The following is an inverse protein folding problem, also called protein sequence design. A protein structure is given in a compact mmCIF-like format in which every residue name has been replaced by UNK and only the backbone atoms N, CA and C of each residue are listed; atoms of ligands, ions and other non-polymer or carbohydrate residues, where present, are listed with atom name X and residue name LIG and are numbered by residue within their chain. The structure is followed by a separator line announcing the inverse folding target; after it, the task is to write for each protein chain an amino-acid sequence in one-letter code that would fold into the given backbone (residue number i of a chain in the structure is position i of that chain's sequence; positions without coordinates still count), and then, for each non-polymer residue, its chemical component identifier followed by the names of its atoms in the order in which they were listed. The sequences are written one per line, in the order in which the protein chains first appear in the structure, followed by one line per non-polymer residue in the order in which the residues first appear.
data_IF_965746180542
#
_entry.id   IF_965746180542
#
_cell.length_a   1.000
_cell.length_b   1.000
_cell.length_c   1.000
_cell.angle_alpha   90.00
_cell.angle_beta   90.00
_cell.angle_gamma   90.00
#
_symmetry.space_group_name_H-M   'P 1'
#
loop_
_entity.id
_entity.type
_entity.pdbx_description
1 polymer ?
#
# COMPACT_ATOMS: atom_id res chain seq x y z
N UNK A 1 46.60 -24.05 -40.19
CA UNK A 1 46.02 -23.91 -41.35
C UNK A 1 44.98 -23.11 -40.72
N UNK A 2 44.74 -22.02 -40.35
CA UNK A 2 44.87 -20.88 -41.30
C UNK A 2 43.38 -21.00 -42.40
N UNK A 3 42.69 -19.73 -42.35
CA UNK A 3 41.42 -19.41 -43.17
C UNK A 3 39.86 -19.85 -43.22
N UNK A 4 39.09 -19.07 -42.92
CA UNK A 4 38.80 -17.60 -43.65
C UNK A 4 37.95 -16.58 -43.05
N UNK A 5 37.82 -15.54 -42.60
CA UNK A 5 37.04 -14.33 -42.27
C UNK A 5 35.91 -13.96 -43.58
N UNK A 6 34.66 -13.50 -44.16
CA UNK A 6 34.11 -13.46 -44.50
C UNK A 6 32.82 -12.45 -43.77
N UNK A 7 33.52 -11.10 -44.34
CA UNK A 7 32.75 -9.95 -43.83
C UNK A 7 31.54 -9.70 -45.45
N UNK A 8 30.45 -9.69 -44.23
CA UNK A 8 29.14 -9.27 -45.11
C UNK A 8 28.40 -7.81 -44.83
N UNK A 9 29.00 -6.44 -45.06
CA UNK A 9 28.70 -5.44 -44.97
C UNK A 9 26.89 -4.63 -46.05
N UNK A 10 26.03 -4.46 -45.38
CA UNK A 10 24.85 -4.12 -46.13
C UNK A 10 25.11 -2.76 -45.62
N UNK A 11 24.65 -1.86 -46.31
CA UNK A 11 24.32 -0.13 -46.39
C UNK A 11 22.98 -0.17 -45.93
N UNK A 12 23.55 0.52 -44.97
CA UNK A 12 21.90 1.31 -44.21
C UNK A 12 21.56 2.62 -45.30
N UNK A 13 20.35 2.23 -45.88
CA UNK A 13 19.45 3.48 -46.40
C UNK A 13 18.92 4.40 -45.30
N UNK A 14 18.92 5.61 -45.01
CA UNK A 14 18.65 6.67 -44.28
C UNK A 14 17.44 7.10 -44.89
N UNK A 15 16.49 6.66 -44.51
CA UNK A 15 14.60 7.78 -45.32
C UNK A 15 14.73 9.15 -44.07
N UNK A 16 14.88 9.78 -44.56
CA UNK A 16 14.45 11.20 -44.13
C UNK A 16 12.51 11.06 -44.06
N UNK A 17 12.29 11.71 -42.84
CA UNK A 17 10.60 12.03 -42.86
C UNK A 17 10.21 13.19 -43.72
N UNK A 18 9.03 13.11 -44.09
CA UNK A 18 8.16 14.04 -44.88
C UNK A 18 8.32 15.44 -44.00
N UNK A 19 8.22 16.55 -44.20
CA UNK A 19 7.95 17.76 -43.62
C UNK A 19 6.21 17.78 -43.52
N UNK A 20 5.71 17.96 -42.48
CA UNK A 20 4.17 18.09 -42.20
C UNK A 20 3.83 19.30 -41.34
N UNK A 21 3.01 19.86 -42.34
CA UNK A 21 2.51 21.09 -42.88
C UNK A 21 2.00 21.88 -41.39
N UNK A 22 2.44 22.38 -40.72
CA UNK A 22 2.00 23.47 -39.52
C UNK A 22 0.66 24.25 -40.15
N UNK A 23 -0.66 23.76 -39.59
CA UNK A 23 -1.90 25.06 -40.16
C UNK A 23 -2.32 25.34 -38.62
N UNK A 24 -1.89 26.91 -38.47
CA UNK A 24 -2.15 27.87 -37.61
C UNK A 24 -3.49 27.98 -37.55
N UNK A 25 -4.55 27.52 -36.62
CA UNK A 25 -5.40 28.11 -36.10
C UNK A 25 -5.47 29.07 -34.54
N UNK A 26 -5.55 30.14 -35.17
CA UNK A 26 -5.35 31.42 -33.98
C UNK A 26 -7.23 31.24 -33.76
N UNK A 27 -7.83 31.55 -32.52
CA UNK A 27 -8.84 32.29 -31.61
C UNK A 27 -8.59 32.22 -30.20
N UNK A 28 -8.11 33.58 -30.37
CA UNK A 28 -7.75 34.17 -29.11
C UNK A 28 -9.21 34.89 -28.67
N UNK A 29 -10.23 34.46 -27.85
CA UNK A 29 -11.07 35.41 -26.77
C UNK A 29 -10.84 35.97 -25.95
N UNK A 30 -10.87 37.22 -25.59
CA UNK A 30 -10.51 37.80 -24.53
C UNK A 30 -11.42 38.52 -23.72
N UNK A 31 -11.93 37.83 -22.70
CA UNK A 31 -12.96 38.61 -22.09
C UNK A 31 -12.15 39.54 -20.87
N UNK A 32 -13.35 41.15 -21.10
CA UNK A 32 -12.72 42.29 -20.69
C UNK A 32 -13.26 42.08 -19.32
N UNK A 33 -13.03 42.14 -18.04
CA UNK A 33 -12.99 42.30 -17.01
C UNK A 33 -13.73 44.18 -17.38
N UNK A 34 -14.98 44.30 -16.98
CA UNK A 34 -15.82 45.25 -16.57
C UNK A 34 -15.49 45.66 -15.09
N UNK A 35 -15.49 47.08 -14.41
CA UNK A 35 -15.35 46.90 -13.04
C UNK A 35 -16.70 47.43 -12.61
N UNK A 36 -17.76 46.73 -11.71
CA UNK A 36 -19.23 47.08 -11.16
C UNK A 36 -19.38 47.52 -9.85
N UNK A 37 -19.36 48.51 -9.65
CA UNK A 37 -19.89 49.26 -8.06
C UNK A 37 -20.10 48.80 -6.94
N UNK A 38 -19.18 49.56 -6.07
CA UNK A 38 -19.55 49.29 -4.76
C UNK A 38 -21.04 49.09 -4.10
N UNK A 39 -21.57 48.53 -3.45
CA UNK A 39 -22.74 48.72 -2.14
C UNK A 39 -22.89 47.87 -1.05
N UNK A 40 -21.89 49.07 -0.37
CA UNK A 40 -22.11 48.71 1.25
C UNK A 40 -23.20 48.25 1.95
N UNK A 41 -23.06 46.82 2.57
CA UNK A 41 -24.17 46.13 3.39
C UNK A 41 -22.80 45.46 4.46
N UNK A 42 -22.58 45.76 5.70
CA UNK A 42 -22.33 45.21 6.82
C UNK A 42 -23.30 44.22 7.65
N UNK A 43 -23.06 42.85 7.23
CA UNK A 43 -23.43 41.35 7.70
C UNK A 43 -22.46 41.07 8.23
N UNK A 44 -21.98 40.48 9.37
CA UNK A 44 -21.00 39.52 10.15
C UNK A 44 -20.85 38.24 9.67
N UNK A 45 -20.01 37.67 9.22
CA UNK A 45 -19.25 36.44 9.15
C UNK A 45 -19.74 35.45 9.67
N UNK A 46 -20.86 34.63 9.01
CA UNK A 46 -21.34 33.67 10.19
C UNK A 46 -19.70 32.57 9.26
N UNK A 47 -20.07 31.55 10.17
CA UNK A 47 -19.09 30.36 10.24
C UNK A 47 -19.00 29.52 8.97
N UNK A 48 -18.35 30.29 7.58
CA UNK A 48 -18.47 29.00 6.56
C UNK A 48 -17.32 27.73 6.75
N UNK A 49 -17.65 26.75 7.12
CA UNK A 49 -16.74 25.48 7.04
C UNK A 49 -17.18 25.07 5.82
N UNK A 50 -17.46 25.06 5.22
CA UNK A 50 -17.83 24.78 3.55
C UNK A 50 -17.21 25.30 2.78
N UNK A 51 -15.90 25.27 2.52
CA UNK A 51 -15.09 26.20 1.59
C UNK A 51 -13.97 25.55 1.27
N UNK A 52 -14.12 24.83 -0.01
CA UNK A 52 -13.11 24.07 -0.29
C UNK A 52 -13.10 22.46 -0.44
N UNK A 53 -14.25 21.92 -0.63
CA UNK A 53 -14.06 20.07 -0.40
C UNK A 53 -13.55 20.17 -1.98
N UNK A 54 -12.64 19.58 -2.57
CA UNK A 54 -11.75 19.57 -3.97
C UNK A 54 -12.36 18.14 -4.61
N UNK A 55 -13.02 17.34 -4.19
CA UNK A 55 -13.78 16.01 -4.14
C UNK A 55 -15.07 16.46 -4.14
N UNK A 56 -15.55 17.41 -4.83
CA UNK A 56 -16.84 17.70 -4.85
C UNK A 56 -17.75 16.13 -5.01
N UNK A 57 -18.15 16.02 -4.17
CA UNK A 57 -19.36 14.64 -4.22
C UNK A 57 -19.72 14.54 -6.09
N UNK A 58 -19.32 13.79 -6.83
CA UNK A 58 -19.11 13.66 -8.08
C UNK A 58 -20.84 12.90 -8.50
N UNK A 59 -21.11 11.97 -7.29
CA UNK A 59 -22.31 10.59 -7.44
C UNK A 59 -23.45 11.18 -6.29
N UNK A 60 -23.49 12.39 -6.04
CA UNK A 60 -24.50 12.35 -5.35
C UNK A 60 -25.28 10.91 -4.70
N UNK A 61 -26.17 11.42 -3.44
CA UNK A 61 -26.59 10.20 -2.55
C UNK A 61 -27.70 9.30 -3.10
N UNK A 62 -27.75 9.65 -4.60
CA UNK A 62 -28.96 8.40 -5.35
C UNK A 62 -28.03 6.98 -6.13
N UNK A 63 -26.69 6.72 -5.44
CA UNK A 63 -25.93 5.52 -6.16
C UNK A 63 -26.31 4.58 -5.77
N UNK A 64 -27.61 4.48 -5.96
CA UNK A 64 -28.25 2.89 -5.78
C UNK A 64 -27.57 1.60 -6.49
N UNK A 65 -27.13 0.52 -5.61
CA UNK A 65 -26.35 -0.46 -6.24
C UNK A 65 -27.13 -1.23 -7.49
N UNK A 66 -27.84 -0.75 -7.75
CA UNK A 66 -28.33 -1.48 -9.60
C UNK A 66 -27.47 -0.78 -10.33
N UNK A 67 -26.94 0.32 -10.34
CA UNK A 67 -25.86 0.79 -11.43
C UNK A 67 -24.73 -0.01 -11.41
N UNK A 68 -24.47 -0.81 -10.95
CA UNK A 68 -22.67 -1.10 -11.25
C UNK A 68 -22.86 -1.85 -12.61
N UNK A 69 -21.73 -1.55 -13.44
CA UNK A 69 -21.45 -1.86 -14.53
C UNK A 69 -21.11 -3.32 -14.88
N UNK A 70 -22.02 -3.74 -15.86
CA UNK A 70 -21.51 -4.99 -16.50
C UNK A 70 -20.16 -6.06 -16.19
N UNK A 71 -18.86 -5.44 -16.23
CA UNK A 71 -18.07 -5.54 -16.04
C UNK A 71 -17.28 -5.31 -14.89
N UNK A 72 -18.00 -5.00 -13.81
CA UNK A 72 -17.49 -5.14 -12.36
C UNK A 72 -18.86 -6.23 -11.43
N UNK A 73 -19.46 -6.91 -12.48
CA UNK A 73 -20.44 -7.43 -11.79
C UNK A 73 -19.81 -9.21 -12.24
N UNK A 74 -19.20 -9.57 -11.25
CA UNK A 74 -19.04 -11.48 -10.93
C UNK A 74 -19.51 -12.06 -11.84
N UNK A 75 -18.92 -13.40 -12.18
CA UNK A 75 -20.52 -14.44 -12.19
C UNK A 75 -21.22 -14.77 -11.04
N UNK A 76 -21.11 -14.61 -10.35
CA UNK A 76 -21.82 -15.08 -8.97
C UNK A 76 -22.30 -13.85 -8.82
N UNK A 77 -23.65 -13.61 -8.34
CA UNK A 77 -24.14 -12.44 -7.88
C UNK A 77 -24.06 -12.04 -6.53
N UNK A 78 -23.18 -13.00 -5.56
CA UNK A 78 -22.93 -12.84 -4.54
C UNK A 78 -21.37 -12.45 -4.30
N UNK A 79 -20.75 -12.61 -5.22
CA UNK A 79 -19.31 -11.75 -5.53
C UNK A 79 -18.92 -10.75 -4.77
N UNK A 80 -17.38 -10.48 -4.14
CA UNK A 80 -17.22 -9.65 -3.66
C UNK A 80 -16.39 -8.23 -4.82
N UNK A 81 -17.19 -7.38 -4.77
CA UNK A 81 -16.15 -6.59 -5.73
C UNK A 81 -15.12 -5.58 -5.02
N UNK A 82 -13.63 -6.03 -5.50
CA UNK A 82 -12.79 -5.86 -4.36
C UNK A 82 -11.58 -4.64 -5.04
N UNK A 83 -11.69 -3.63 -4.09
CA UNK A 83 -10.63 -2.50 -4.53
C UNK A 83 -8.69 -3.14 -4.44
N UNK A 84 -8.36 -3.66 -5.84
CA UNK A 84 -7.03 -3.60 -5.50
C UNK A 84 -6.41 -2.40 -5.85
N UNK A 85 -5.25 -2.63 -4.83
CA UNK A 85 -4.22 -1.22 -5.18
C UNK A 85 -3.28 -0.96 -6.44
N UNK A 86 -3.45 -0.03 -7.01
CA UNK A 86 -2.62 0.43 -7.94
C UNK A 86 -1.85 1.77 -7.62
N UNK A 87 -0.27 1.18 -8.19
CA UNK A 87 0.56 2.32 -7.71
C UNK A 87 1.66 1.51 -6.71
N UNK A 88 2.17 2.13 -6.01
CA UNK A 88 3.07 1.60 -4.99
C UNK A 88 3.06 0.25 -4.51
N UNK A 89 1.65 0.49 -3.67
CA UNK A 89 1.22 -1.22 -3.24
C UNK A 89 1.10 -2.09 -4.38
N UNK A 90 1.03 -2.11 -5.73
CA UNK A 90 0.34 -3.04 -6.13
C UNK A 90 0.91 -4.15 -6.78
N UNK A 91 2.60 -4.28 -6.53
CA UNK A 91 3.11 -5.68 -6.89
C UNK A 91 3.14 -6.02 -5.74
N UNK A 92 3.51 -5.52 -4.69
CA UNK A 92 3.65 -6.59 -3.23
C UNK A 92 2.23 -6.98 -2.85
N UNK A 93 0.76 -6.23 -3.32
CA UNK A 93 -0.10 -7.42 -3.22
C UNK A 93 -0.27 -8.34 -4.23
N UNK A 94 0.09 -7.85 -5.41
CA UNK A 94 -0.06 -9.21 -6.38
C UNK A 94 0.90 -10.11 -5.80
N UNK A 95 1.74 -10.08 -5.29
CA UNK A 95 2.94 -11.11 -4.61
C UNK A 95 2.16 -11.92 -3.24
N UNK A 96 1.54 -11.16 -2.42
CA UNK A 96 0.99 -11.44 -1.35
C UNK A 96 -0.64 -12.48 -1.88
N UNK A 97 -1.27 -11.41 -2.87
CA UNK A 97 -1.80 -12.95 -3.35
C UNK A 97 -1.69 -14.06 -3.66
N UNK A 98 -0.82 -13.67 -4.15
CA UNK A 98 -0.05 -15.08 -4.98
C UNK A 98 0.82 -15.92 -4.03
N UNK A 99 1.17 -15.70 -2.94
CA UNK A 99 1.14 -16.63 -1.75
C UNK A 99 0.11 -17.29 -0.95
N UNK A 100 -1.07 -16.40 -1.15
CA UNK A 100 -2.03 -16.95 -0.40
C UNK A 100 -3.09 -18.04 -1.22
N UNK A 101 -2.39 -18.12 -2.30
CA UNK A 101 -2.65 -19.26 -3.51
C UNK A 101 -3.79 -18.42 -4.63
N UNK A 102 -4.01 -17.22 -4.25
CA UNK A 102 -4.82 -16.31 -4.95
C UNK A 102 -4.00 -15.53 -6.17
N UNK A 103 -3.35 -16.21 -6.77
CA UNK A 103 -2.49 -15.61 -8.05
C UNK A 103 -3.21 -14.64 -8.81
N UNK A 104 -3.16 -13.18 -8.76
CA UNK A 104 -3.91 -12.13 -9.37
C UNK A 104 -2.89 -11.91 -11.21
N UNK A 105 -4.03 -11.74 -12.19
CA UNK A 105 -3.34 -12.03 -13.09
C UNK A 105 -3.91 -10.09 -13.81
N UNK A 106 -2.36 -9.66 -14.18
CA UNK A 106 -2.99 -7.48 -14.74
C UNK A 106 -2.78 -7.72 -15.97
N UNK A 107 -3.46 -7.45 -16.87
CA UNK A 107 -2.94 -7.23 -18.13
C UNK A 107 -2.54 -5.32 -18.39
N UNK A 108 -2.12 -5.51 -19.30
CA UNK A 108 -1.53 -4.34 -19.50
C UNK A 108 -2.56 -3.15 -20.09
N UNK A 109 -2.93 -2.09 -19.69
CA UNK A 109 -4.11 -1.03 -19.62
C UNK A 109 -5.21 -1.81 -19.44
N UNK A 110 -5.41 -2.81 -18.81
CA UNK A 110 -6.55 -3.60 -18.32
C UNK A 110 -6.58 -2.73 -16.86
N UNK A 111 -8.11 -1.85 -16.03
CA UNK A 111 -8.03 -2.59 -14.55
C UNK A 111 -8.95 -3.13 -14.44
N UNK A 112 -9.15 -4.35 -15.12
CA UNK A 112 -9.76 -5.50 -14.30
C UNK A 112 -9.11 -7.03 -14.31
N UNK A 113 -8.24 -7.04 -13.46
CA UNK A 113 -7.29 -7.95 -13.26
C UNK A 113 -8.44 -9.11 -13.13
N UNK A 114 -7.94 -10.64 -13.35
CA UNK A 114 -8.39 -11.48 -13.30
C UNK A 114 -7.68 -12.84 -11.94
N UNK A 115 -8.46 -13.50 -11.77
CA UNK A 115 -8.51 -14.01 -10.20
C UNK A 115 -8.60 -15.66 -10.17
N UNK A 116 -8.14 -16.59 -10.21
CA UNK A 116 -8.45 -17.93 -10.19
C UNK A 116 -9.45 -18.16 -8.99
N UNK A 117 -10.99 -17.15 -8.91
CA UNK A 117 -12.08 -17.20 -7.61
C UNK A 117 -13.23 -16.52 -8.32
N UNK A 118 -14.22 -17.44 -8.51
CA UNK A 118 -15.51 -16.98 -8.87
C UNK A 118 -16.18 -16.11 -7.77
N UNK A 119 -16.04 -15.85 -6.58
CA UNK A 119 -16.09 -14.96 -5.61
C UNK A 119 -15.55 -14.00 -5.51
N UNK A 120 -14.46 -13.54 -6.55
CA UNK A 120 -14.02 -12.34 -6.27
C UNK A 120 -13.94 -11.44 -7.97
N UNK A 121 -14.31 -10.13 -7.54
CA UNK A 121 -13.91 -9.31 -8.86
C UNK A 121 -13.34 -7.94 -8.30
N UNK A 122 -12.21 -8.25 -9.06
CA UNK A 122 -11.01 -7.50 -8.78
C UNK A 122 -11.03 -6.28 -9.98
N UNK A 123 -11.15 -4.51 -9.33
CA UNK A 123 -10.61 -3.55 -9.87
C UNK A 123 -9.47 -2.78 -9.25
N UNK A 124 -8.77 -1.94 -10.71
CA UNK A 124 -7.40 -1.76 -10.14
C UNK A 124 -7.92 0.02 -9.83
N UNK A 125 -7.85 0.34 -8.61
CA UNK A 125 -8.17 1.91 -8.10
C UNK A 125 -6.70 2.65 -7.71
N UNK A 126 -6.60 3.26 -7.24
CA UNK A 126 -5.16 4.26 -6.59
C UNK A 126 -5.85 4.27 -4.97
N UNK A 127 -4.91 3.61 -4.43
CA UNK A 127 -5.11 3.59 -3.17
C UNK A 127 -5.15 4.64 -2.47
N UNK A 128 -5.84 5.90 -2.67
CA UNK A 128 -6.09 7.21 -2.06
C UNK A 128 -7.25 7.09 -2.24
N UNK A 129 -8.11 6.36 -3.35
CA UNK A 129 -9.53 6.56 -3.76
C UNK A 129 -10.26 5.22 -3.44
N UNK A 130 -9.54 4.04 -2.85
CA UNK A 130 -10.21 3.04 -2.44
C UNK A 130 -11.00 2.93 -1.44
N UNK A 131 -11.17 3.95 -0.39
CA UNK A 131 -11.84 4.46 1.14
C UNK A 131 -12.70 4.56 0.79
N UNK A 132 -12.79 5.22 -0.18
CA UNK A 132 -14.06 6.15 -0.15
C UNK A 132 -14.73 4.93 -1.28
N UNK A 133 -14.47 4.67 -2.33
CA UNK A 133 -15.26 3.90 -3.07
C UNK A 133 -15.87 2.44 -2.22
N UNK A 134 -15.30 2.00 -1.06
CA UNK A 134 -15.76 1.35 -0.55
C UNK A 134 -16.68 1.69 0.54
N UNK A 135 -16.46 2.90 1.01
CA UNK A 135 -17.57 3.65 2.12
C UNK A 135 -18.88 3.71 1.25
N UNK A 136 -19.10 4.62 0.31
CA UNK A 136 -20.22 4.64 -1.15
C UNK A 136 -20.94 3.08 -1.64
N UNK A 137 -20.22 2.32 -1.29
CA UNK A 137 -20.61 0.74 -1.62
C UNK A 137 -20.62 0.57 -2.96
N UNK A 138 -19.51 1.41 -4.06
CA UNK A 138 -19.10 0.95 -5.11
C UNK A 138 -18.32 -0.14 -5.00
N UNK A 139 -17.41 -0.37 -4.14
CA UNK A 139 -16.95 -1.44 -3.46
C UNK A 139 -17.04 -2.29 -2.41
N UNK A 140 -17.43 -3.55 -2.05
CA UNK A 140 -18.16 -4.15 -1.22
C UNK A 140 -16.67 -4.40 -0.30
N UNK A 141 -14.92 -4.40 -0.60
CA UNK A 141 -14.09 -4.93 0.17
C UNK A 141 -13.11 -3.77 -0.41
N UNK A 142 -11.90 -3.60 -0.07
CA UNK A 142 -10.71 -3.37 -0.84
C UNK A 142 -9.23 -3.12 0.09
N UNK A 143 -8.24 -2.85 -0.38
CA UNK A 143 -6.71 -3.04 0.38
C UNK A 143 -6.48 -1.87 -0.02
N UNK A 144 -6.30 -0.74 1.04
CA UNK A 144 -5.46 0.68 1.76
C UNK A 144 -4.49 0.78 2.20
N UNK A 145 -3.73 1.67 2.39
CA UNK A 145 -3.05 2.70 3.47
C UNK A 145 -4.43 3.02 4.80
N UNK A 146 -4.01 2.94 5.81
CA UNK A 146 -5.12 3.78 7.25
C UNK A 146 -4.59 5.21 6.72
N UNK A 147 -4.21 5.80 6.23
CA UNK A 147 -3.51 7.17 6.01
C UNK A 147 -5.01 7.30 5.34
N UNK A 148 -4.99 7.04 4.11
CA UNK A 148 -6.29 6.99 3.13
C UNK A 148 -7.68 7.31 3.88
N UNK A 149 -8.02 6.50 4.80
CA UNK A 149 -9.08 5.79 5.31
C UNK A 149 -9.97 7.35 6.23
N UNK A 150 -8.74 7.52 7.31
CA UNK A 150 -8.15 8.80 7.98
C UNK A 150 -8.39 9.97 6.86
N UNK A 151 -8.19 10.47 6.00
CA UNK A 151 -7.97 11.54 4.96
C UNK A 151 -9.37 12.07 4.65
N UNK A 152 -9.89 10.61 3.61
CA UNK A 152 -10.96 10.90 3.31
C UNK A 152 -12.20 11.11 4.64
N UNK A 153 -11.90 10.47 5.30
CA UNK A 153 -13.17 10.37 6.42
C UNK A 153 -14.16 9.55 6.37
N UNK A 154 -13.36 7.91 5.77
CA UNK A 154 -14.17 7.12 4.96
C UNK A 154 -14.75 6.26 6.41
N UNK A 155 -15.98 6.19 6.38
CA UNK A 155 -17.01 5.41 7.13
C UNK A 155 -16.92 4.24 6.84
N UNK A 156 -15.96 3.24 6.81
CA UNK A 156 -16.04 1.63 6.49
C UNK A 156 -15.81 0.57 8.10
N UNK A 157 -15.49 -0.35 7.31
CA UNK A 157 -15.20 -1.47 8.77
C UNK A 157 -13.73 -1.91 8.37
N UNK A 158 -12.82 -1.35 9.45
CA UNK A 158 -11.23 -1.85 8.95
C UNK A 158 -11.50 -3.98 9.53
N UNK A 159 -11.23 -4.55 8.23
CA UNK A 159 -11.32 -6.35 8.83
C UNK A 159 -10.14 -6.76 9.10
N UNK A 160 -8.73 -6.40 8.68
CA UNK A 160 -7.42 -6.67 9.10
C UNK A 160 -6.34 -5.74 8.69
N UNK A 161 -5.86 -5.48 9.68
CA UNK A 161 -4.47 -5.10 9.58
C UNK A 161 -3.00 -5.79 9.01
N UNK A 162 -2.89 -5.44 7.55
CA UNK A 162 -2.10 -6.49 7.00
C UNK A 162 -0.59 -5.14 6.74
N UNK A 163 0.23 -6.08 7.54
CA UNK A 163 1.65 -5.68 7.73
C UNK A 163 2.58 -5.89 7.14
N UNK A 164 2.22 -5.33 5.42
CA UNK A 164 3.15 -5.84 4.47
C UNK A 164 3.31 -4.46 3.79
N UNK A 165 4.73 -4.30 3.03
CA UNK A 165 4.80 -2.78 2.64
C UNK A 165 6.26 -3.31 1.27
N UNK A 166 6.30 -2.31 0.54
CA UNK A 166 7.13 -2.06 -0.22
C UNK A 166 8.62 -3.10 -0.02
N UNK A 167 8.91 -2.10 1.40
CA UNK A 167 10.33 -2.14 1.79
C UNK A 167 10.69 -2.62 2.70
N UNK A 168 10.34 -2.61 3.76
CA UNK A 168 10.27 -2.95 5.24
C UNK A 168 8.92 -3.50 5.83
N UNK A 169 9.05 -3.88 6.91
CA UNK A 169 7.50 -4.40 7.82
C UNK A 169 7.07 -3.30 9.02
N UNK A 170 7.80 -2.11 8.79
CA UNK A 170 7.60 -1.19 9.82
C UNK A 170 6.42 -0.57 9.03
N UNK A 171 5.51 0.60 9.51
CA UNK A 171 4.94 1.04 9.47
C UNK A 171 5.09 2.29 8.78
N UNK A 172 4.36 2.96 7.36
CA UNK A 172 5.02 4.02 6.72
C UNK A 172 4.07 5.18 7.57
N UNK A 173 5.55 6.72 8.11
CA UNK A 173 4.78 7.29 8.65
C UNK A 173 4.52 8.59 7.62
N UNK A 174 3.62 9.38 8.21
CA UNK A 174 3.55 10.94 7.70
C UNK A 174 4.27 11.64 8.18
N UNK A 175 5.26 12.92 7.49
CA UNK A 175 6.08 13.50 8.30
C UNK A 175 5.80 15.08 7.65
N UNK A 176 6.12 16.06 8.73
CA UNK A 176 6.45 16.93 8.89
C UNK A 176 8.14 17.18 8.11
N UNK A 177 8.13 17.78 7.18
CA UNK A 177 9.36 18.27 6.94
C UNK A 177 9.95 19.57 6.08
N UNK A 178 11.05 19.54 6.71
CA UNK A 178 11.78 21.10 5.92
C UNK A 178 13.74 20.95 5.63
N UNK A 179 13.51 21.54 5.24
CA UNK A 179 15.00 21.42 4.71
C UNK A 179 15.82 21.61 5.83
N UNK A 180 17.30 21.38 5.77
CA UNK A 180 18.28 20.78 6.62
C UNK A 180 18.38 22.33 7.31
N UNK A 181 18.73 23.35 6.27
CA UNK A 181 19.54 24.46 6.68
C UNK A 181 18.39 25.18 7.34
N UNK A 182 16.72 24.87 7.47
CA UNK A 182 15.59 25.53 7.69
C UNK A 182 15.57 25.88 9.69
N UNK A 183 15.76 27.00 9.84
CA UNK A 183 15.77 27.84 11.13
C UNK A 183 14.01 26.83 11.93
N UNK A 184 13.30 26.37 11.22
CA UNK A 184 12.21 25.65 11.45
C UNK A 184 12.64 23.92 12.95
N UNK A 185 12.33 24.10 14.30
CA UNK A 185 12.64 23.46 14.84
C UNK A 185 11.57 22.19 15.79
N UNK A 186 10.57 23.09 15.63
CA UNK A 186 9.41 22.01 16.27
C UNK A 186 8.44 22.71 15.09
N UNK A 187 6.86 22.02 15.00
CA UNK A 187 5.42 22.39 14.53
C UNK A 187 4.82 23.75 14.68
N UNK A 188 5.36 24.15 16.03
CA UNK A 188 4.83 25.62 16.28
C UNK A 188 5.50 26.80 15.44
N UNK A 189 7.04 26.45 15.14
CA UNK A 189 7.61 27.65 14.52
C UNK A 189 7.06 27.53 12.94
N UNK A 190 5.90 27.03 12.76
CA UNK A 190 5.38 26.84 11.05
C UNK A 190 3.94 27.82 11.40
N UNK A 191 2.94 28.21 12.51
CA UNK A 191 2.86 29.05 12.51
C UNK A 191 1.96 29.69 10.94
N UNK A 192 1.34 30.21 11.19
CA UNK A 192 1.39 31.45 9.18
C UNK A 192 1.93 30.71 7.96
N UNK A 193 2.16 29.67 8.13
CA UNK A 193 3.06 29.24 7.02
C UNK A 193 2.06 28.43 5.87
N UNK A 194 2.51 28.16 4.68
CA UNK A 194 2.36 27.24 4.17
C UNK A 194 2.73 26.12 3.39
N UNK A 195 1.91 25.09 3.71
CA UNK A 195 2.57 23.91 4.15
C UNK A 195 2.12 22.64 2.21
N UNK A 196 2.85 22.55 1.79
CA UNK A 196 2.41 21.19 0.74
C UNK A 196 2.00 19.56 1.25
N UNK A 197 0.93 19.22 0.95
CA UNK A 197 0.92 18.11 1.49
C UNK A 197 -0.38 17.03 0.05
N UNK A 198 0.08 15.88 0.28
CA UNK A 198 -1.39 14.73 -0.30
C UNK A 198 -2.05 14.97 0.99
N UNK A 199 -1.61 14.69 2.37
CA UNK A 199 -2.82 14.36 3.29
C UNK A 199 -3.54 15.95 3.80
N UNK A 200 -4.09 16.13 3.17
CA UNK A 200 -4.57 17.83 3.25
C UNK A 200 -5.57 18.05 4.96
N UNK A 201 -6.33 17.17 4.76
CA UNK A 201 -7.64 17.40 5.98
C UNK A 201 -6.88 16.91 7.06
N UNK A 202 -5.35 15.31 7.26
CA UNK A 202 -5.03 15.12 8.18
C UNK A 202 -4.17 15.88 8.63
N UNK A 203 -3.49 16.86 7.79
CA UNK A 203 -2.49 18.12 7.98
C UNK A 203 -3.13 18.85 8.41
N UNK A 204 -4.03 19.40 8.13
CA UNK A 204 -5.18 20.82 8.95
C UNK A 204 -5.04 20.19 10.23
N UNK A 205 -5.56 19.20 10.31
CA UNK A 205 -6.01 19.15 11.46
C UNK A 205 -5.42 18.21 12.68
N UNK A 206 -4.36 18.22 12.58
CA UNK A 206 -2.47 18.33 12.72
C UNK A 206 -2.50 19.02 13.62
N UNK A 207 -2.16 20.17 13.21
CA UNK A 207 -1.54 21.91 13.29
C UNK A 207 -3.05 22.66 14.32
N UNK A 208 -3.98 22.61 14.01
CA UNK A 208 -5.63 22.79 14.76
C UNK A 208 -5.15 22.06 15.86
N UNK A 209 -5.10 20.80 16.07
CA UNK A 209 -5.64 20.08 17.21
C UNK A 209 -4.34 20.79 18.65
N UNK A 210 -3.17 21.35 17.97
CA UNK A 210 -1.99 21.83 18.66
C UNK A 210 -2.19 23.23 18.62
N UNK A 211 -3.23 23.77 18.49
CA UNK A 211 -3.39 25.49 18.49
C UNK A 211 -2.38 25.94 17.70
N UNK A 212 -1.99 25.28 16.69
CA UNK A 212 -1.17 26.15 15.86
C UNK A 212 -2.04 27.11 14.46
N UNK A 213 -1.86 28.19 14.46
CA UNK A 213 -3.18 28.98 13.27
C UNK A 213 -2.64 29.22 12.53
N UNK A 214 -3.22 29.49 11.35
CA UNK A 214 -2.92 30.59 10.36
C UNK A 214 -2.32 29.67 9.27
N UNK A 215 -1.79 28.39 9.70
CA UNK A 215 -1.29 27.14 8.56
C UNK A 215 -2.16 26.77 7.63
N UNK A 216 -1.82 27.41 6.57
CA UNK A 216 -2.21 26.99 4.80
C UNK A 216 -2.24 25.38 4.30
N UNK A 217 -2.73 24.56 3.79
CA UNK A 217 -2.39 23.64 3.43
C UNK A 217 -2.17 23.51 1.77
N UNK A 218 -1.30 23.36 1.05
CA UNK A 218 -1.68 23.13 -0.30
C UNK A 218 -2.02 21.79 -0.91
N UNK A 219 -2.78 21.25 -1.72
CA UNK A 219 -2.27 19.79 -2.09
C UNK A 219 -1.22 19.58 -2.82
N UNK A 220 -0.39 18.58 -2.78
CA UNK A 220 0.88 18.36 -3.56
C UNK A 220 0.27 16.96 -4.38
N UNK A 221 0.20 17.41 -5.94
CA UNK A 221 0.13 16.08 -6.81
C UNK A 221 1.22 14.91 -7.22
N UNK A 222 2.13 15.19 -5.60
CA UNK A 222 3.38 13.76 -5.65
C UNK A 222 4.71 15.07 -6.03
N UNK A 223 5.68 14.11 -5.95
CA UNK A 223 7.29 15.15 -5.78
C UNK A 223 7.04 15.96 -4.67
N UNK A 224 7.01 15.68 -3.78
CA UNK A 224 6.39 16.63 -2.41
C UNK A 224 7.78 17.02 -2.13
N UNK A 225 8.77 16.15 -2.16
CA UNK A 225 9.70 16.45 -1.57
C UNK A 225 10.46 17.86 -1.85
N UNK A 226 10.39 18.08 -3.45
CA UNK A 226 10.70 19.24 -4.32
C UNK A 226 10.19 20.42 -3.55
N UNK A 227 9.34 20.66 -3.42
CA UNK A 227 8.30 21.66 -2.98
C UNK A 227 8.81 22.23 -1.70
N UNK A 228 9.51 21.95 -0.82
CA UNK A 228 10.29 22.17 0.02
C UNK A 228 10.92 23.19 0.30
N UNK A 229 11.96 23.21 -1.24
CA UNK A 229 12.46 24.21 -2.14
C UNK A 229 12.14 25.59 -2.69
N UNK A 230 10.25 25.62 -2.43
CA UNK A 230 9.91 26.86 -3.58
C UNK A 230 9.85 27.82 -1.88
N UNK A 231 10.20 28.80 -2.76
CA UNK A 231 9.79 30.44 -1.85
C UNK A 231 8.40 30.62 -1.73
N UNK A 232 8.19 30.84 -0.31
CA UNK A 232 6.73 30.39 0.56
C UNK A 232 6.27 29.18 0.89
N UNK A 233 6.25 28.32 0.45
CA UNK A 233 6.67 26.70 1.17
C UNK A 233 7.27 26.90 2.84
N UNK A 234 6.63 26.78 3.94
CA UNK A 234 7.08 26.83 5.22
C UNK A 234 8.22 25.29 5.45
N UNK A 235 6.94 24.53 4.66
CA UNK A 235 7.60 23.31 5.16
C UNK A 235 6.42 22.18 4.01
N UNK A 236 6.83 20.88 4.53
CA UNK A 236 6.45 19.65 3.42
C UNK A 236 5.69 18.24 4.43
N UNK A 237 4.40 17.85 3.76
CA UNK A 237 4.23 17.02 4.83
C UNK A 237 4.49 15.36 3.47
N UNK A 238 5.08 14.46 4.04
CA UNK A 238 5.20 13.82 2.79
C UNK A 238 5.49 12.52 4.08
N UNK A 239 5.11 11.06 2.92
CA UNK A 239 5.49 9.84 3.73
C UNK A 239 6.66 8.91 3.35
N UNK A 240 7.09 8.48 4.83
CA UNK A 240 8.31 7.99 4.58
C UNK A 240 8.31 6.42 5.60
N UNK A 241 9.17 5.45 5.13
CA UNK A 241 9.40 4.37 5.89
C UNK A 241 10.19 4.33 6.35
N UNK A 242 11.64 4.70 6.11
CA UNK A 242 13.20 5.22 6.77
C UNK A 242 13.51 6.21 6.14
N UNK A 243 12.92 7.15 6.10
CA UNK A 243 13.22 8.63 5.97
C UNK A 243 14.62 8.69 5.00
N UNK A 244 15.11 7.39 3.73
CA UNK A 244 15.88 7.35 2.61
C UNK A 244 15.69 8.91 2.07
N UNK A 245 14.53 9.14 1.31
CA UNK A 245 13.97 9.79 0.84
C UNK A 245 13.90 11.30 0.92
N UNK A 246 13.78 11.33 2.40
CA UNK A 246 14.00 12.93 2.81
C UNK A 246 15.24 13.55 2.94
N UNK A 247 16.64 12.49 3.21
CA UNK A 247 17.63 12.90 3.35
C UNK A 247 18.57 12.92 2.28
N UNK A 248 17.98 11.95 1.10
CA UNK A 248 18.19 12.26 -0.47
C UNK A 248 17.79 13.51 -0.98
N UNK A 249 17.11 14.59 -0.32
CA UNK A 249 16.64 15.64 -0.75
C UNK A 249 17.02 16.97 0.04
N UNK A 250 18.05 16.54 1.07
CA UNK A 250 18.40 17.29 2.09
C UNK A 250 17.43 18.07 3.16
N UNK A 251 16.50 16.86 3.60
CA UNK A 251 15.31 17.50 4.30
C UNK A 251 15.29 16.68 5.53
N UNK A 252 14.96 17.29 6.80
CA UNK A 252 15.22 16.67 7.97
C UNK A 252 13.33 16.99 8.58
N UNK A 253 13.50 15.61 9.46
CA UNK A 253 11.67 15.65 9.68
C UNK A 253 11.82 16.85 11.32
N UNK A 254 10.59 17.46 11.39
CA UNK A 254 10.36 17.71 12.31
C UNK A 254 9.11 17.49 13.42
N UNK A 255 8.13 16.74 13.00
CA UNK A 255 6.79 15.98 13.48
C UNK A 255 6.33 14.81 12.83
N UNK A 256 6.02 13.61 13.38
CA UNK A 256 4.87 12.83 12.98
C UNK A 256 3.55 13.16 13.23
N UNK A 257 2.96 13.09 11.77
CA UNK A 257 1.63 13.69 12.00
C UNK A 257 0.73 12.00 11.84
N UNK A 258 1.02 11.05 11.34
CA UNK A 258 0.51 9.83 11.02
C UNK A 258 1.30 8.69 10.82
N UNK A 259 1.19 7.41 11.65
CA UNK A 259 1.61 6.15 11.37
C UNK A 259 0.36 5.48 10.71
N UNK A 260 0.55 4.95 9.00
CA UNK A 260 -0.24 4.27 8.37
C UNK A 260 0.42 2.77 8.22
N UNK A 261 -0.39 1.90 8.40
CA UNK A 261 -0.05 0.44 7.67
C UNK A 261 -1.29 0.29 6.89
N UNK A 262 -1.08 -0.64 6.05
CA UNK A 262 -1.91 -1.42 5.13
C UNK A 262 -3.09 -2.07 6.06
N UNK A 263 -4.44 -1.61 5.21
CA UNK A 263 -5.50 -2.42 5.31
C UNK A 263 -6.20 -3.01 4.68
N UNK A 264 -6.69 -3.86 5.31
CA UNK A 264 -8.32 -4.58 4.34
C UNK A 264 -9.61 -4.16 4.72
N UNK A 265 -10.20 -3.46 4.17
CA UNK A 265 -11.37 -2.67 4.70
C UNK A 265 -12.33 -3.62 3.76
N UNK A 266 -13.85 -3.10 4.50
CA UNK A 266 -14.98 -3.64 4.05
C UNK A 266 -16.33 -2.14 3.97
N UNK A 267 -16.89 -2.09 3.20
CA UNK A 267 -18.00 -1.44 2.81
C UNK A 267 -19.06 -2.17 4.37
N UNK A 268 -19.62 -1.40 5.19
CA UNK A 268 -20.71 -1.93 5.99
C UNK A 268 -22.04 -3.06 5.94
N UNK A 269 -22.37 -2.24 4.60
CA UNK A 269 -23.66 -3.22 4.70
C UNK A 269 -23.22 -4.51 3.71
N UNK A 270 -22.10 -4.50 2.67
CA UNK A 270 -21.37 -5.81 2.19
C UNK A 270 -21.08 -6.80 3.84
N UNK A 271 -20.73 -5.86 4.59
CA UNK A 271 -20.43 -6.69 5.67
C UNK A 271 -21.41 -6.90 6.68
N UNK A 272 -22.28 -6.50 6.80
CA UNK A 272 -24.09 -7.24 6.62
C UNK A 272 -24.36 -8.60 6.62
N UNK A 273 -24.12 -8.39 5.00
CA UNK A 273 -24.44 -9.63 4.17
C UNK A 273 -23.39 -10.94 4.72
N UNK A 274 -24.14 -12.28 5.25
CA UNK A 274 -23.32 -13.25 5.37
C UNK A 274 -22.84 -13.58 4.28
N UNK A 275 -22.63 -13.71 3.67
CA UNK A 275 -22.21 -14.52 2.22
C UNK A 275 -20.93 -13.89 1.93
N UNK A 276 -20.99 -12.47 1.41
CA UNK A 276 -19.98 -11.36 1.72
C UNK A 276 -18.93 -11.19 2.87
N UNK A 277 -19.40 -10.97 4.29
CA UNK A 277 -19.03 -11.09 5.19
C UNK A 277 -17.99 -12.50 5.22
N UNK A 278 -18.28 -13.68 5.07
CA UNK A 278 -17.73 -14.80 5.37
C UNK A 278 -16.20 -14.81 4.10
N UNK A 279 -16.63 -14.56 3.00
CA UNK A 279 -15.92 -14.19 1.87
C UNK A 279 -15.00 -13.43 2.16
N UNK A 280 -15.12 -12.18 2.69
CA UNK A 280 -13.74 -11.02 3.26
C UNK A 280 -13.38 -11.88 4.48
N UNK A 281 -13.93 -12.51 5.31
CA UNK A 281 -13.02 -12.90 6.80
C UNK A 281 -12.05 -14.16 5.85
N UNK A 282 -12.61 -15.15 5.21
CA UNK A 282 -11.74 -16.16 4.48
C UNK A 282 -10.25 -15.14 3.93
N UNK A 283 -10.39 -14.62 3.07
CA UNK A 283 -9.46 -13.34 2.23
C UNK A 283 -9.01 -12.70 3.48
N UNK A 284 -9.03 -12.12 4.56
CA UNK A 284 -8.57 -11.35 5.61
C UNK A 284 -7.47 -12.83 6.18
N UNK A 285 -8.17 -13.99 6.65
CA UNK A 285 -7.38 -15.07 6.82
C UNK A 285 -6.38 -15.65 5.94
N UNK A 286 -6.14 -15.61 4.90
CA UNK A 286 -4.91 -16.22 3.72
C UNK A 286 -4.61 -15.08 3.67
N UNK A 287 -4.84 -13.57 3.31
CA UNK A 287 -3.59 -12.66 3.78
C UNK A 287 -2.95 -12.69 4.31
N UNK A 288 -3.56 -12.67 5.84
CA UNK A 288 -2.52 -13.03 6.96
C UNK A 288 -1.83 -13.72 7.47
N UNK A 289 -2.33 -15.19 6.87
CA UNK A 289 -1.34 -16.59 6.88
C UNK A 289 -0.32 -16.03 5.93
N UNK A 290 -0.39 -15.63 4.55
CA UNK A 290 0.73 -15.35 3.91
C UNK A 290 1.65 -14.58 4.84
N UNK A 291 1.28 -13.42 5.21
CA UNK A 291 1.68 -12.78 5.65
C UNK A 291 3.16 -13.21 6.94
N UNK A 292 2.51 -13.97 7.69
CA UNK A 292 2.90 -14.56 8.77
C UNK A 292 3.89 -15.85 8.26
N UNK A 293 3.43 -16.63 7.11
CA UNK A 293 4.10 -17.41 6.48
C UNK A 293 5.59 -17.08 6.20
N UNK A 294 5.76 -15.99 5.22
CA UNK A 294 6.82 -15.10 5.10
C UNK A 294 7.85 -14.79 5.95
N UNK A 295 8.10 -15.19 7.17
CA UNK A 295 8.63 -14.97 8.09
C UNK A 295 9.55 -16.38 8.51
N UNK A 296 8.70 -17.43 7.78
CA UNK A 296 8.88 -18.34 8.38
C UNK A 296 9.38 -19.72 7.17
N UNK A 297 9.97 -20.71 7.97
CA UNK A 297 10.44 -21.94 7.63
C UNK A 297 10.34 -22.95 8.06
N UNK A 298 9.67 -24.17 7.29
CA UNK A 298 10.20 -25.44 7.85
C UNK A 298 11.51 -25.87 7.47
N UNK A 299 11.71 -26.60 8.81
CA UNK A 299 13.00 -27.66 9.17
C UNK A 299 12.69 -28.41 9.20
N UNK A 300 13.12 -29.81 8.32
CA UNK A 300 12.76 -30.94 8.34
C UNK A 300 14.71 -31.71 8.60
N UNK A 301 14.97 -32.67 9.33
CA UNK A 301 15.98 -33.30 9.33
C UNK A 301 15.61 -34.82 9.96
N UNK A 302 16.68 -35.68 9.88
CA UNK A 302 16.85 -37.24 10.92
C UNK A 302 17.81 -36.36 11.74
N UNK A 303 17.14 -37.17 12.92
CA UNK A 303 17.83 -36.94 14.98
C UNK A 303 18.01 -38.00 15.04
N UNK A 304 18.78 -38.15 15.73
CA UNK A 304 19.37 -39.14 16.80
C UNK A 304 18.21 -39.21 17.72
N UNK A 305 17.33 -40.42 18.31
CA UNK A 305 15.77 -39.94 18.94
C UNK A 305 16.05 -39.78 20.54
N UNK A 306 17.58 -40.30 21.20
CA UNK A 306 18.17 -39.65 22.20
C UNK A 306 18.01 -37.83 21.92
N UNK A 307 18.43 -37.16 21.08
CA UNK A 307 18.73 -35.87 21.22
C UNK A 307 17.13 -35.22 21.22
N UNK A 308 16.55 -35.72 20.78
CA UNK A 308 15.00 -35.04 20.75
C UNK A 308 14.55 -33.72 22.29
N UNK A 309 15.03 -34.21 23.16
CA UNK A 309 14.56 -33.75 24.36
C UNK A 309 15.48 -32.67 24.51
N UNK A 310 16.43 -32.57 24.08
CA UNK A 310 17.81 -31.20 23.97
C UNK A 310 17.09 -30.40 23.07
N UNK A 311 16.79 -30.80 21.47
CA UNK A 311 16.31 -29.86 20.53
C UNK A 311 14.74 -29.24 21.28
N UNK A 312 14.42 -30.44 21.88
CA UNK A 312 12.29 -29.53 22.05
C UNK A 312 13.00 -28.19 23.33
N UNK A 313 14.23 -28.34 23.78
CA UNK A 313 14.13 -27.73 24.74
C UNK A 313 15.13 -26.17 24.32
N UNK A 314 15.42 -26.47 23.07
CA UNK A 314 16.19 -24.87 22.64
C UNK A 314 15.11 -24.61 21.35
N UNK A 315 14.14 -25.32 21.48
CA UNK A 315 12.86 -24.80 20.39
C UNK A 315 12.40 -23.52 21.15
N UNK A 316 11.55 -22.66 20.30
CA UNK A 316 10.98 -21.50 21.19
C UNK A 316 9.53 -22.14 21.60
N UNK A 317 8.90 -21.56 22.69
CA UNK A 317 8.23 -22.51 23.98
C UNK A 317 6.64 -22.86 22.62
N UNK A 318 6.46 -22.12 22.03
CA UNK A 318 4.75 -22.21 21.49
C UNK A 318 4.58 -23.66 20.75
N UNK A 319 5.65 -24.32 20.38
CA UNK A 319 5.39 -25.50 19.76
C UNK A 319 6.31 -26.96 19.63
N UNK A 320 5.94 -28.08 20.29
CA UNK A 320 6.31 -28.96 20.35
C UNK A 320 6.58 -29.40 19.01
N UNK A 321 8.06 -29.72 18.32
CA UNK A 321 8.41 -31.13 16.92
C UNK A 321 7.16 -31.60 16.76
N UNK A 322 7.22 -31.66 15.24
CA UNK A 322 6.50 -33.17 15.22
C UNK A 322 8.14 -34.06 14.90
N UNK A 323 7.87 -34.94 15.33
CA UNK A 323 8.48 -36.62 15.63
C UNK A 323 7.99 -37.77 14.70
N UNK A 324 8.34 -38.27 13.97
CA UNK A 324 8.02 -39.55 13.54
C UNK A 324 9.37 -40.57 13.45
N UNK A 325 8.83 -41.95 13.55
CA UNK A 325 9.66 -42.88 14.00
C UNK A 325 10.25 -43.22 12.46
N UNK A 326 11.10 -43.04 12.13
CA UNK A 326 12.12 -44.60 11.22
C UNK A 326 12.40 -45.40 11.27
N UNK A 327 12.60 -46.23 9.95
CA UNK A 327 12.71 -47.57 10.27
C UNK A 327 13.91 -48.22 10.69
N UNK A 328 15.10 -47.19 10.74
CA UNK A 328 16.28 -46.82 12.17
C UNK A 328 15.18 -46.75 12.88
N UNK A 329 15.28 -47.40 14.05
CA UNK A 329 15.11 -46.76 15.61
C UNK A 329 15.71 -46.04 16.26
N UNK A 330 17.11 -45.67 16.13
CA UNK A 330 18.08 -44.80 16.57
C UNK A 330 17.65 -43.08 16.21
N UNK A 331 17.22 -43.42 15.12
CA UNK A 331 16.61 -42.24 14.67
C UNK A 331 15.34 -41.78 14.28
N UNK A 332 14.95 -40.66 14.43
CA UNK A 332 13.50 -40.42 14.04
C UNK A 332 13.72 -39.05 12.68
N UNK A 333 12.43 -38.91 12.23
CA UNK A 333 12.37 -37.55 11.75
C UNK A 333 11.61 -36.50 12.40
N UNK A 334 12.32 -35.38 12.23
CA UNK A 334 11.82 -34.34 13.20
C UNK A 334 11.82 -33.12 11.95
N UNK A 335 10.43 -33.06 12.32
CA UNK A 335 10.21 -31.40 11.34
C UNK A 335 9.41 -30.35 12.75
N UNK A 336 9.74 -29.35 12.26
CA UNK A 336 9.37 -27.71 12.69
C UNK A 336 9.17 -26.54 11.72
N UNK A 337 8.23 -25.99 12.14
CA UNK A 337 8.39 -24.41 11.56
C UNK A 337 8.79 -23.32 12.78
N UNK A 338 10.00 -22.83 12.05
CA UNK A 338 10.62 -21.84 12.76
C UNK A 338 10.87 -20.23 12.25
N UNK A 339 10.89 -19.30 12.67
CA UNK A 339 10.92 -18.05 11.91
C UNK A 339 12.44 -18.14 11.34
N UNK A 340 12.79 -16.99 10.01
CA UNK A 340 13.95 -17.88 9.41
C UNK A 340 15.42 -17.37 10.25
N UNK A 341 15.38 -16.51 10.91
CA UNK A 341 16.06 -16.27 11.65
C UNK A 341 16.59 -17.08 12.57
N UNK A 342 15.68 -18.01 13.29
CA UNK A 342 15.86 -18.96 14.75
C UNK A 342 16.22 -19.83 13.36
N UNK A 343 16.05 -20.61 12.00
CA UNK A 343 16.27 -21.41 11.54
C UNK A 343 18.59 -21.45 10.96
N UNK A 344 18.95 -19.85 10.98
CA UNK A 344 20.20 -20.01 10.91
C UNK A 344 21.01 -20.12 12.16
N UNK A 345 20.56 -20.47 13.37
CA UNK A 345 21.23 -20.54 14.26
C UNK A 345 20.79 -22.54 14.94
N UNK A 346 19.43 -22.83 14.51
CA UNK A 346 19.58 -23.90 14.72
C UNK A 346 20.20 -24.81 13.80
N UNK A 347 20.18 -25.08 12.63
CA UNK A 347 20.69 -25.66 11.51
C UNK A 347 22.24 -25.96 11.80
N UNK A 348 23.20 -25.17 12.68
CA UNK A 348 24.44 -25.22 12.98
C UNK A 348 24.67 -26.36 14.30
N UNK A 349 23.66 -25.90 14.80
CA UNK A 349 23.16 -26.78 16.39
C UNK A 349 22.78 -28.12 16.31
N UNK A 350 21.84 -28.43 15.63
CA UNK A 350 21.14 -29.76 15.20
C UNK A 350 22.14 -30.46 14.51
N UNK A 351 22.95 -30.18 13.59
CA UNK A 351 23.94 -30.92 13.14
C UNK A 351 24.95 -31.73 13.95
N UNK A 352 25.62 -30.47 15.17
CA UNK A 352 26.55 -31.03 16.29
C UNK A 352 25.73 -32.23 17.01
N UNK A 353 24.51 -31.95 17.11
CA UNK A 353 23.44 -33.02 17.70
C UNK A 353 24.13 -34.32 16.81
N UNK A 354 24.51 -34.45 16.25
CA UNK A 354 24.07 -35.88 15.38
C UNK A 354 23.07 -35.55 14.17
N UNK A 355 22.37 -34.45 13.95
CA UNK A 355 21.70 -34.80 12.83
C UNK A 355 21.87 -34.59 11.46
N UNK A 356 21.00 -35.68 10.61
CA UNK A 356 21.46 -35.92 9.09
C UNK A 356 20.35 -35.42 7.92
N UNK A 357 20.79 -34.87 6.86
CA UNK A 357 19.24 -34.78 5.95
C UNK A 357 18.21 -33.70 6.56
N UNK A 358 19.30 -32.68 6.81
CA UNK A 358 18.88 -31.40 7.07
C UNK A 358 18.36 -30.99 6.28
N UNK A 359 17.07 -30.21 5.99
CA UNK A 359 16.29 -29.28 4.64
C UNK A 359 15.47 -28.26 5.29
N UNK A 360 15.34 -26.93 4.46
CA UNK A 360 14.88 -26.04 5.10
C UNK A 360 14.35 -25.64 3.46
N UNK A 361 12.80 -25.00 3.78
CA UNK A 361 11.96 -25.16 3.01
C UNK A 361 11.04 -24.08 3.14
N UNK A 362 10.54 -22.83 1.92
CA UNK A 362 9.77 -21.84 2.10
C UNK A 362 8.05 -22.28 3.12
N UNK A 363 7.53 -21.63 3.34
CA UNK A 363 6.24 -21.53 4.28
C UNK A 363 5.70 -20.32 3.08
N UNK A 364 4.71 -20.50 2.37
CA UNK A 364 3.84 -20.02 2.04
C UNK A 364 2.23 -19.02 2.75
N UNK A 365 2.24 -19.88 3.55
CA UNK A 365 0.97 -19.61 4.36
C UNK A 365 1.03 -20.54 5.96
N UNK A 366 0.74 -19.98 6.79
CA UNK A 366 1.56 -20.24 7.96
C UNK A 366 -0.22 -19.56 9.05
N UNK A 367 -1.40 -20.30 9.25
CA UNK A 367 -2.32 -19.83 9.93
C UNK A 367 -2.42 -20.82 11.03
N UNK A 368 -2.51 -19.69 12.77
CA UNK A 368 -2.47 -19.71 13.99
C UNK A 368 -3.93 -20.30 14.11
#
# INVERSE_FOLDING_TARGET
MATVLARCAFPIRRSEPPARRMRRSTVFSRAMYAPGNMGNESAAPTSDTDAWNPIVDPLGSDFTSNAVPAVMKGKDPQCVRFGFPKGSLQKSTEELFARAGLPVKVKDRNYFPTVEDDGLSLVLFRSQEIPRYVADGVLDAGICGRDWIVENGSDVVEVAELKYSKATSNPARWVVAVPEDSPVETAADLEGTLIASELVHTTERFFLDRGIQGVKVEYSWGATEVKASLPGVGAIVDITETGSSLRANKLREVATILESTTRLIANKDAWKDPIKRARIEDLALLLQGAIDGKKKVGLKMNLPTASVPELSAQLPSEKSPTVSPLLDNDYCAVEVVVDEGTAKDLVPLVRRMGATGIVTYPINLSIH
#
